data_IF_919919396459
#
_entry.id   IF_919919396459
#
_cell.length_a   1.000
_cell.length_b   1.000
_cell.length_c   1.000
_cell.angle_alpha   90.00
_cell.angle_beta   90.00
_cell.angle_gamma   90.00
#
_symmetry.space_group_name_H-M   'P 1'
#
loop_
_entity.id
_entity.type
_entity.pdbx_description
1 polymer ?
#
# COMPACT_ATOMS: atom_id res chain seq x y z
N UNK A 1 -6.98 -7.64 72.56
CA UNK A 1 -7.36 -6.85 71.36
C UNK A 1 -6.92 -7.58 70.47
N UNK A 2 -7.36 -7.86 69.40
CA UNK A 2 -6.84 -9.28 67.80
C UNK A 2 -7.32 -8.67 67.07
N UNK A 3 -6.15 -7.73 66.18
CA UNK A 3 -6.53 -7.41 64.73
C UNK A 3 -6.08 -8.65 63.80
N UNK A 4 -7.17 -9.14 63.32
CA UNK A 4 -7.05 -9.72 61.95
C UNK A 4 -6.84 -9.11 60.75
N UNK A 5 -5.44 -9.46 59.89
CA UNK A 5 -5.05 -8.37 58.92
C UNK A 5 -5.44 -9.75 57.49
N UNK A 6 -6.61 -9.16 56.96
CA UNK A 6 -6.76 -9.96 55.75
C UNK A 6 -6.02 -9.23 54.83
N UNK A 7 -5.08 -10.37 53.94
CA UNK A 7 -4.28 -10.06 52.77
C UNK A 7 -5.18 -10.15 51.57
N UNK A 8 -5.66 -9.29 50.84
CA UNK A 8 -6.05 -9.20 50.09
C UNK A 8 -5.08 -9.84 48.71
N UNK A 9 -5.03 -10.87 48.00
CA UNK A 9 -4.19 -11.11 46.84
C UNK A 9 -5.01 -11.04 45.49
N UNK A 10 -4.69 -9.90 45.14
CA UNK A 10 -5.31 -9.51 43.61
C UNK A 10 -4.80 -9.84 42.68
N UNK A 11 -4.79 -11.07 42.20
CA UNK A 11 -4.86 -11.90 41.23
C UNK A 11 -4.83 -10.94 39.89
N UNK A 12 -3.44 -10.55 39.33
CA UNK A 12 -3.71 -9.81 38.41
C UNK A 12 -3.47 -10.41 36.79
N UNK A 13 -4.62 -11.00 36.24
CA UNK A 13 -4.68 -11.58 34.95
C UNK A 13 -4.02 -10.71 33.86
N UNK A 14 -2.74 -10.96 33.86
CA UNK A 14 -2.73 -10.17 32.35
C UNK A 14 -2.94 -10.62 31.26
N UNK A 15 -3.92 -9.63 30.95
CA UNK A 15 -4.36 -9.82 29.72
C UNK A 15 -3.50 -9.13 28.85
N UNK A 16 -2.41 -10.82 27.90
CA UNK A 16 -1.77 -9.85 27.01
C UNK A 16 -3.22 -10.13 25.51
N UNK A 17 -3.03 -8.79 25.87
CA UNK A 17 -4.27 -7.81 24.25
C UNK A 17 -2.27 -8.25 23.90
N UNK A 18 -2.51 -9.24 22.62
CA UNK A 18 -1.57 -9.49 21.59
C UNK A 18 -2.72 -8.56 20.91
N UNK A 19 -3.13 -7.72 20.42
CA UNK A 19 -3.32 -7.07 19.82
C UNK A 19 -2.20 -7.05 18.15
N UNK A 20 -2.59 -8.53 17.72
CA UNK A 20 -2.04 -8.53 16.25
C UNK A 20 -2.71 -7.10 15.60
N UNK A 21 -2.04 -6.25 15.28
CA UNK A 21 -2.45 -4.79 15.12
C UNK A 21 -2.96 -5.32 13.38
N UNK A 22 -4.48 -5.78 13.54
CA UNK A 22 -4.71 -5.29 12.45
C UNK A 22 -4.73 -4.20 11.42
N UNK A 23 -3.79 -4.48 10.63
CA UNK A 23 -2.87 -3.52 9.91
C UNK A 23 -4.43 -2.85 8.83
N UNK A 24 -4.31 -2.67 9.57
CA UNK A 24 -5.86 -1.33 8.90
C UNK A 24 -5.44 -0.51 7.21
N UNK A 25 -6.00 -1.53 6.23
CA UNK A 25 -5.97 -1.03 5.11
C UNK A 25 -5.31 0.39 4.53
N UNK A 26 -4.45 0.03 3.63
CA UNK A 26 -4.25 1.02 2.28
C UNK A 26 -3.30 2.12 2.36
N UNK A 27 -2.79 2.50 3.27
CA UNK A 27 -0.69 3.43 2.79
C UNK A 27 0.38 2.80 2.41
N UNK A 28 -0.15 1.54 1.92
CA UNK A 28 1.18 1.24 1.32
C UNK A 28 1.84 1.44 0.01
N UNK A 29 1.19 2.58 -0.45
CA UNK A 29 1.95 3.18 -1.14
C UNK A 29 3.04 4.46 -0.43
N UNK A 30 2.68 4.68 0.86
CA UNK A 30 3.50 5.73 1.71
C UNK A 30 4.72 4.87 2.39
N UNK A 31 4.44 3.28 2.62
CA UNK A 31 5.46 2.73 2.58
C UNK A 31 6.17 2.47 1.65
N UNK A 32 6.01 2.44 0.65
CA UNK A 32 6.68 2.14 -0.41
C UNK A 32 7.60 2.90 -1.20
N UNK A 33 7.06 3.83 -1.03
CA UNK A 33 7.82 5.25 -1.71
C UNK A 33 9.09 5.35 -0.90
N UNK A 34 9.16 6.03 0.29
CA UNK A 34 10.25 6.23 1.21
C UNK A 34 11.38 5.03 1.31
N UNK A 35 10.93 3.80 0.75
CA UNK A 35 11.68 2.62 0.98
C UNK A 35 12.56 2.50 -0.11
N UNK A 36 12.11 2.27 -1.40
CA UNK A 36 12.92 2.29 -2.29
C UNK A 36 12.76 0.81 -3.04
N UNK A 37 14.41 0.83 -3.32
CA UNK A 37 14.98 -0.79 -2.65
C UNK A 37 14.74 -1.54 -1.84
N UNK A 38 13.95 -0.77 -0.76
CA UNK A 38 13.55 -1.64 0.31
C UNK A 38 12.33 -1.94 0.49
N UNK A 39 11.32 -1.23 -0.57
CA UNK A 39 9.97 -1.72 -0.55
C UNK A 39 9.54 -3.23 -0.81
N UNK A 40 10.67 -3.72 -1.16
CA UNK A 40 10.53 -5.61 -1.63
C UNK A 40 10.11 -6.25 -0.33
N UNK A 41 11.15 -5.71 0.88
CA UNK A 41 10.84 -6.57 1.87
C UNK A 41 9.38 -6.31 2.81
N UNK A 42 9.31 -4.79 2.75
CA UNK A 42 8.06 -4.54 2.96
C UNK A 42 6.70 -4.91 2.43
N UNK A 43 6.84 -5.12 0.97
CA UNK A 43 5.67 -5.33 0.22
C UNK A 43 5.35 -6.84 0.38
N UNK A 44 6.61 -7.89 0.57
CA UNK A 44 6.94 -9.10 1.47
C UNK A 44 5.85 -9.43 2.29
N UNK A 45 5.98 -8.87 3.23
CA UNK A 45 5.66 -8.75 4.94
C UNK A 45 4.15 -8.28 5.08
N UNK A 46 3.50 -7.45 3.80
CA UNK A 46 1.98 -7.27 3.91
C UNK A 46 1.66 -8.08 2.96
N UNK A 47 2.27 -9.20 2.10
CA UNK A 47 2.20 -10.71 1.35
C UNK A 47 2.04 -10.21 0.00
N UNK A 48 2.65 -9.17 -0.42
CA UNK A 48 3.02 -9.18 -1.94
C UNK A 48 3.84 -10.14 -2.30
N UNK A 49 3.83 -10.65 -3.48
CA UNK A 49 4.76 -11.36 -4.19
C UNK A 49 5.25 -11.00 -5.41
N UNK A 50 6.32 -10.48 -5.56
CA UNK A 50 6.72 -10.38 -6.78
C UNK A 50 6.61 -11.33 -8.28
N UNK A 51 5.71 -10.89 -9.36
CA UNK A 51 5.37 -11.67 -10.20
C UNK A 51 6.36 -11.56 -11.41
N UNK A 52 7.02 -9.93 -11.65
CA UNK A 52 7.69 -9.82 -12.61
C UNK A 52 8.75 -8.47 -12.20
N UNK A 53 9.26 -8.21 -12.65
CA UNK A 53 10.52 -6.71 -12.71
C UNK A 53 11.08 -6.67 -13.75
N UNK A 54 11.39 -5.45 -14.50
CA UNK A 54 12.03 -5.34 -15.61
C UNK A 54 11.71 -3.43 -16.30
N UNK A 55 12.63 -3.00 -17.28
CA UNK A 55 12.88 -2.03 -17.45
C UNK A 55 11.48 -1.79 -18.40
N UNK A 56 11.48 -0.44 -18.31
CA UNK A 56 10.38 -0.09 -19.22
C UNK A 56 10.69 0.46 -20.78
N UNK A 57 10.10 0.98 -21.66
CA UNK A 57 10.80 1.21 -23.08
C UNK A 57 10.79 2.46 -23.07
N UNK A 58 10.12 3.25 -22.25
CA UNK A 58 10.34 4.72 -21.81
C UNK A 58 11.77 5.02 -20.60
N UNK A 59 12.55 4.20 -20.48
CA UNK A 59 13.37 4.38 -19.25
C UNK A 59 12.50 3.80 -17.90
N UNK A 60 13.18 3.45 -17.19
CA UNK A 60 13.33 3.45 -16.02
C UNK A 60 12.75 1.91 -15.61
N UNK A 61 12.24 1.80 -14.47
CA UNK A 61 11.23 0.34 -14.39
C UNK A 61 10.47 0.02 -13.97
N UNK A 62 9.33 -1.45 -14.40
CA UNK A 62 8.21 -1.98 -13.81
C UNK A 62 8.23 -2.68 -12.75
N UNK A 63 7.43 -2.55 -12.05
CA UNK A 63 7.70 -3.55 -10.96
C UNK A 63 5.66 -4.09 -10.50
N UNK A 64 5.79 -5.41 -10.40
CA UNK A 64 4.48 -5.79 -10.35
C UNK A 64 4.75 -7.05 -9.50
N UNK A 65 3.35 -7.06 -8.13
CA UNK A 65 3.15 -7.86 -6.96
C UNK A 65 1.66 -8.08 -7.38
N UNK A 66 1.51 -9.79 -6.56
CA UNK A 66 0.47 -9.90 -6.69
C UNK A 66 0.15 -10.46 -4.90
N UNK A 67 -0.41 -9.92 -4.12
CA UNK A 67 -1.22 -10.59 -3.18
C UNK A 67 -2.17 -11.46 -3.07
N UNK A 68 -1.70 -12.96 -2.94
CA UNK A 68 -2.79 -14.32 -3.14
C UNK A 68 -4.17 -13.60 -2.13
N UNK A 69 -3.99 -13.83 -0.80
CA UNK A 69 -4.80 -13.94 0.15
C UNK A 69 -5.50 -12.57 0.37
N UNK A 70 -5.42 -11.30 -0.51
CA UNK A 70 -6.43 -10.31 -0.89
C UNK A 70 -7.10 -10.15 -1.75
N UNK A 71 -6.12 -10.85 -3.11
CA UNK A 71 -6.62 -10.71 -4.49
C UNK A 71 -6.31 -9.65 -4.88
N UNK A 72 -5.00 -8.58 -4.54
CA UNK A 72 -4.63 -7.31 -4.94
C UNK A 72 -3.48 -7.28 -6.17
N UNK A 73 -3.39 -6.52 -6.97
CA UNK A 73 -2.27 -6.19 -7.18
C UNK A 73 -1.94 -4.74 -7.60
N UNK A 74 0.07 -5.04 -7.29
CA UNK A 74 0.31 -3.75 -7.39
C UNK A 74 1.90 -3.32 -8.24
N UNK A 75 1.37 -2.44 -8.88
CA UNK A 75 2.27 -2.13 -9.86
C UNK A 75 3.31 -0.81 -9.85
N UNK A 76 4.45 -0.77 -9.58
CA UNK A 76 5.44 -0.05 -9.38
C UNK A 76 5.80 0.74 -10.19
N UNK A 77 5.93 1.64 -10.47
CA UNK A 77 6.43 2.64 -11.85
C UNK A 77 7.70 3.11 -11.08
N UNK A 78 9.04 3.27 -11.26
CA UNK A 78 10.11 3.99 -11.37
C UNK A 78 10.70 4.67 -12.44
N UNK A 79 11.38 6.06 -12.26
CA UNK A 79 12.03 6.49 -13.17
C UNK A 79 13.51 6.12 -13.50
N UNK A 80 14.31 6.72 -14.33
CA UNK A 80 15.50 6.15 -14.79
C UNK A 80 16.37 6.30 -13.58
N UNK A 81 15.84 7.09 -12.83
CA UNK A 81 16.82 7.43 -11.76
C UNK A 81 16.71 6.49 -10.33
N UNK A 82 15.67 5.38 -10.65
CA UNK A 82 14.52 4.57 -9.48
C UNK A 82 14.13 4.96 -8.08
N UNK A 83 13.85 6.06 -8.93
CA UNK A 83 12.98 6.88 -8.13
C UNK A 83 11.21 6.36 -8.62
N UNK A 84 10.28 6.30 -7.24
CA UNK A 84 8.74 5.67 -7.92
C UNK A 84 8.18 7.01 -8.29
N UNK A 85 7.48 6.90 -9.15
CA UNK A 85 6.95 7.72 -9.63
C UNK A 85 5.03 7.93 -9.68
N UNK A 86 5.04 6.77 -9.65
CA UNK A 86 3.51 6.23 -10.08
C UNK A 86 3.48 4.84 -9.71
N UNK A 87 1.91 4.15 -8.81
CA UNK A 87 1.96 3.59 -8.13
C UNK A 87 0.22 3.17 -8.77
N UNK A 88 0.48 1.88 -9.12
CA UNK A 88 -1.20 1.29 -9.47
C UNK A 88 -1.53 0.10 -8.83
N UNK A 89 -3.05 0.28 -8.12
CA UNK A 89 -3.58 -0.68 -7.74
C UNK A 89 -4.21 -1.44 -8.12
N UNK A 90 -4.69 -2.51 -8.38
CA UNK A 90 -5.89 -3.37 -9.09
C UNK A 90 -6.43 -4.16 -7.20
N UNK A 91 -7.78 -3.51 -7.31
CA UNK A 91 -8.78 -3.97 -6.12
C UNK A 91 -9.94 -5.04 -6.57
N UNK A 92 -9.95 -5.95 -5.63
CA UNK A 92 -11.00 -7.09 -6.29
C UNK A 92 -12.55 -6.45 -6.64
N UNK A 93 -12.22 -5.89 -5.24
CA UNK A 93 -13.75 -5.02 -4.66
C UNK A 93 -14.15 -3.60 -4.43
N UNK A 94 -15.42 -3.36 -5.07
CA UNK A 94 -15.43 -1.61 -5.02
C UNK A 94 -15.70 -1.30 -3.52
N UNK A 95 -16.19 -2.15 -2.64
CA UNK A 95 -15.61 -1.42 -1.12
C UNK A 95 -14.23 -1.10 -1.36
N UNK A 96 -13.26 -1.89 -0.63
CA UNK A 96 -11.67 -1.93 -1.21
C UNK A 96 -11.27 -0.42 -1.67
N UNK A 97 -12.03 0.05 -3.34
CA UNK A 97 -11.64 0.86 -3.91
C UNK A 97 -12.46 2.09 -3.52
N UNK A 98 -13.49 2.33 -2.73
CA UNK A 98 -13.85 3.21 -2.58
C UNK A 98 -13.35 4.31 -1.14
N UNK A 99 -12.87 2.86 -0.40
CA UNK A 99 -11.74 3.07 0.55
C UNK A 99 -10.94 3.51 0.54
N UNK A 100 -9.71 3.15 -0.23
CA UNK A 100 -8.82 3.79 -0.97
C UNK A 100 -8.81 5.27 -1.68
N UNK A 101 -9.62 5.26 -2.39
CA UNK A 101 -10.44 6.85 -2.88
C UNK A 101 -10.52 7.83 -1.59
N UNK A 102 -11.36 7.40 -0.26
CA UNK A 102 -11.39 8.15 1.04
C UNK A 102 -10.50 8.31 1.48
N UNK A 103 -9.45 7.82 1.67
CA UNK A 103 -8.52 7.71 2.65
C UNK A 103 -7.47 8.64 1.96
N UNK A 104 -8.28 10.15 0.84
CA UNK A 104 -7.06 10.44 0.16
C UNK A 104 -6.73 11.77 0.95
N UNK A 105 -7.21 12.20 2.87
CA UNK A 105 -6.59 13.11 3.68
C UNK A 105 -5.11 13.16 4.04
N UNK A 106 -4.06 12.34 2.91
CA UNK A 106 -2.96 11.99 3.83
C UNK A 106 -1.89 12.59 2.17
N UNK A 107 -2.61 12.95 1.27
CA UNK A 107 -2.26 13.47 0.11
C UNK A 107 -0.38 14.72 0.61
N UNK A 108 0.27 15.13 0.10
CA UNK A 108 1.39 15.74 0.23
C UNK A 108 1.21 16.70 -0.86
N UNK A 109 1.41 17.73 -1.17
CA UNK A 109 1.71 18.48 -2.51
C UNK A 109 2.27 18.30 -3.26
N UNK A 110 1.25 17.80 -4.47
CA UNK A 110 1.97 17.41 -5.89
C UNK A 110 1.76 15.78 -6.02
N UNK A 111 1.05 15.58 -4.61
CA UNK A 111 0.39 13.95 -5.12
C UNK A 111 -0.77 13.88 -5.51
N UNK A 112 -1.37 12.88 -6.50
CA UNK A 112 -2.51 12.45 -7.25
C UNK A 112 -3.20 11.70 -7.00
N UNK A 113 -4.35 11.10 -6.56
CA UNK A 113 -5.09 9.70 -6.72
C UNK A 113 -5.53 9.94 -7.52
N UNK A 114 -5.62 9.05 -9.02
CA UNK A 114 -6.45 9.02 -9.91
C UNK A 114 -7.67 7.75 -10.43
N UNK A 115 -8.72 7.54 -9.59
CA UNK A 115 -9.92 6.67 -10.19
C UNK A 115 -10.17 6.18 -11.84
N UNK A 116 -9.13 4.90 -12.50
CA UNK A 116 -9.53 4.42 -13.40
C UNK A 116 -10.61 3.72 -13.71
N UNK A 117 -11.56 3.58 -12.56
CA UNK A 117 -12.27 2.80 -13.00
C UNK A 117 -12.46 1.06 -12.83
N UNK A 118 -12.58 0.42 -13.93
CA UNK A 118 -12.84 -1.27 -13.77
C UNK A 118 -11.58 -1.41 -15.06
N UNK A 119 -10.61 -2.69 -14.73
CA UNK A 119 -9.52 -2.72 -15.12
C UNK A 119 -9.35 -4.61 -15.42
N UNK A 120 -9.01 -5.38 -16.82
CA UNK A 120 -8.59 -6.56 -16.48
C UNK A 120 -7.46 -6.92 -16.37
N UNK A 121 -6.59 -7.85 -15.73
CA UNK A 121 -6.08 -8.44 -15.07
C UNK A 121 -6.11 -9.83 -15.14
N UNK A 122 -5.10 -10.62 -15.67
CA UNK A 122 -5.24 -11.99 -15.65
C UNK A 122 -6.77 -12.77 -15.94
N UNK A 123 -7.53 -12.10 -16.32
CA UNK A 123 -8.77 -12.69 -16.74
C UNK A 123 -10.21 -12.40 -16.19
N UNK A 124 -9.83 -11.70 -15.10
CA UNK A 124 -10.83 -11.20 -13.84
C UNK A 124 -10.61 -9.37 -13.84
N UNK A 125 -11.78 -8.99 -13.61
CA UNK A 125 -11.95 -7.60 -13.27
C UNK A 125 -11.78 -7.31 -11.85
N UNK A 126 -10.88 -6.48 -11.55
CA UNK A 126 -10.40 -5.07 -10.97
C UNK A 126 -10.76 -3.86 -10.86
N UNK A 127 -10.97 -3.21 -9.92
CA UNK A 127 -10.54 -1.67 -9.76
C UNK A 127 -9.64 -1.08 -9.37
N UNK A 128 -9.15 -0.03 -10.47
CA UNK A 128 -8.01 0.27 -11.00
C UNK A 128 -7.82 1.73 -10.02
N UNK A 129 -6.95 1.95 -9.19
CA UNK A 129 -6.63 3.10 -8.86
C UNK A 129 -5.12 3.60 -9.08
N UNK A 130 -4.64 4.64 -9.62
CA UNK A 130 -3.38 5.14 -9.32
C UNK A 130 -2.93 6.25 -8.63
N UNK A 131 -1.87 5.91 -8.19
CA UNK A 131 -1.05 7.23 -7.17
C UNK A 131 0.08 7.53 -7.89
N UNK A 132 0.17 9.29 -8.26
CA UNK A 132 1.14 9.52 -8.93
C UNK A 132 1.61 10.88 -8.24
N UNK A 133 3.39 10.53 -7.71
CA UNK A 133 4.00 11.23 -6.50
C UNK A 133 5.07 12.44 -7.57
N UNK A 134 4.60 12.08 -8.56
CA UNK A 134 5.23 13.43 -9.44
C UNK A 134 4.49 13.90 -10.37
N UNK A 135 4.04 15.18 -10.60
CA UNK A 135 3.19 15.53 -11.46
C UNK A 135 4.20 15.61 -12.78
N UNK A 136 3.26 14.66 -13.65
CA UNK A 136 4.62 15.28 -14.64
C UNK A 136 4.60 16.23 -15.39
N UNK A 137 5.66 16.84 -15.72
CA UNK A 137 5.81 18.20 -16.36
C UNK A 137 5.32 17.76 -17.81
N UNK A 138 3.79 18.37 -17.98
CA UNK A 138 3.65 17.99 -19.64
C UNK A 138 4.76 18.34 -20.44
N UNK A 139 5.34 17.81 -21.62
CA UNK A 139 6.38 18.66 -22.49
C UNK A 139 6.09 19.76 -23.21
N UNK A 140 6.44 20.56 -23.04
CA UNK A 140 6.36 22.08 -23.08
C UNK A 140 6.29 21.64 -24.63
N UNK A 141 4.92 21.92 -25.33
CA UNK A 141 4.48 22.11 -27.00
C UNK A 141 5.75 22.93 -27.39
N UNK A 142 6.50 22.48 -28.40
CA UNK A 142 8.17 23.02 -28.91
C UNK A 142 7.40 24.01 -29.95
N UNK A 143 6.64 25.14 -29.18
CA UNK A 143 6.42 26.61 -30.61
C UNK A 143 8.20 27.07 -31.23
#
# INVERSE_FOLDING_TARGET
>A
MKQKILILIAITTGFFLSSAQTLTSSNIWYDVMPNGAKADSLLTQKGFKLKYSGPKKMGGNLACYFNKKFDEWLFINDNEQGKTTQISYLLPTLKKYQKNQTEKKLLLMGEEVNPLGKTYQEGKIYYHLTYTFEKRETPSAKN
#
